data_IF_344483536720
#
_entry.id   IF_344483536720
#
_cell.length_a   1.000
_cell.length_b   1.000
_cell.length_c   1.000
_cell.angle_alpha   90.00
_cell.angle_beta   90.00
_cell.angle_gamma   90.00
#
_symmetry.space_group_name_H-M   'P 1'
#
loop_
_entity.id
_entity.type
_entity.pdbx_description
1 polymer ?
#
# COMPACT_ATOMS: atom_id res chain seq x y z
N UNK A 1 -14.77 -24.98 5.58
CA UNK A 1 -13.51 -24.59 6.39
C UNK A 1 -12.41 -24.46 5.48
N UNK A 2 -11.46 -23.86 6.31
CA UNK A 2 -10.26 -23.17 5.42
C UNK A 2 -9.06 -24.16 4.97
N UNK A 3 -9.12 -24.77 6.08
CA UNK A 3 -8.39 -26.17 5.68
C UNK A 3 -8.47 -27.53 4.38
N UNK A 4 -9.83 -26.75 3.99
CA UNK A 4 -10.75 -27.84 3.14
C UNK A 4 -10.20 -27.16 1.74
N UNK A 5 -9.63 -25.82 1.78
CA UNK A 5 -8.88 -24.76 0.36
C UNK A 5 -7.85 -25.09 0.17
N UNK A 6 -6.91 -24.49 2.05
CA UNK A 6 -5.74 -24.02 1.73
C UNK A 6 -5.09 -25.58 2.34
N UNK A 7 -3.61 -25.54 2.52
CA UNK A 7 -2.74 -26.51 2.74
C UNK A 7 -1.75 -25.59 3.68
N UNK A 8 -1.06 -26.40 4.56
CA UNK A 8 0.63 -25.69 5.25
C UNK A 8 1.35 -25.49 4.30
N UNK A 9 2.70 -24.56 4.19
CA UNK A 9 3.61 -24.37 3.59
C UNK A 9 3.13 -23.72 1.70
N UNK A 10 1.53 -24.25 1.89
CA UNK A 10 1.18 -23.67 0.22
C UNK A 10 1.16 -22.07 0.04
N UNK A 11 2.04 -21.86 -1.24
CA UNK A 11 2.41 -20.66 -1.05
C UNK A 11 0.64 -19.79 -2.23
N UNK A 12 0.68 -18.87 -1.79
CA UNK A 12 -0.94 -18.09 -1.90
C UNK A 12 -0.92 -16.48 -2.34
N UNK A 13 -1.56 -15.56 -3.11
CA UNK A 13 -1.49 -14.69 -3.06
C UNK A 13 -2.85 -13.94 -2.73
N UNK A 14 -2.31 -13.09 -2.20
CA UNK A 14 -3.23 -12.41 -0.96
C UNK A 14 -3.77 -11.11 -1.73
N UNK A 15 -5.03 -10.69 -1.99
CA UNK A 15 -6.03 -9.68 -2.32
C UNK A 15 -6.47 -8.46 -1.50
N UNK A 16 -6.72 -7.41 -1.95
CA UNK A 16 -6.95 -6.97 -0.52
C UNK A 16 -6.90 -5.10 -1.10
N UNK A 17 -7.74 -4.43 -0.06
CA UNK A 17 -7.80 -2.74 -0.44
C UNK A 17 -6.30 -2.11 1.05
N UNK A 18 -5.90 -1.93 0.55
CA UNK A 18 -4.75 -1.15 1.59
C UNK A 18 -4.97 -0.18 2.59
N UNK A 19 -4.51 -0.31 3.54
CA UNK A 19 -4.90 1.12 4.61
C UNK A 19 -4.73 2.55 4.16
N UNK A 20 -6.04 2.83 4.55
CA UNK A 20 -6.20 4.21 3.72
C UNK A 20 -4.96 5.10 4.87
N UNK A 21 -4.61 6.47 4.11
CA UNK A 21 -3.89 7.46 4.61
C UNK A 21 -4.56 8.85 4.53
N UNK A 22 -5.81 8.75 3.38
CA UNK A 22 -6.21 10.05 2.94
C UNK A 22 -5.34 11.28 2.43
N UNK A 23 -5.63 12.67 2.04
CA UNK A 23 -4.49 13.47 1.77
C UNK A 23 -3.51 13.48 2.24
N UNK A 24 -2.49 12.86 0.90
CA UNK A 24 -0.91 13.16 1.44
C UNK A 24 -0.64 14.08 0.28
N UNK A 25 0.85 14.78 0.55
CA UNK A 25 1.53 15.30 -0.22
C UNK A 25 1.72 14.77 -1.22
N UNK A 26 3.52 15.56 -2.11
CA UNK A 26 4.17 14.82 -2.70
C UNK A 26 5.46 13.91 -1.99
N UNK A 27 5.97 14.71 -1.31
CA UNK A 27 6.88 13.70 -0.23
C UNK A 27 6.69 12.27 -0.12
N UNK A 28 5.44 12.43 1.08
CA UNK A 28 5.09 10.96 1.33
C UNK A 28 4.60 10.26 0.23
N UNK A 29 3.40 10.65 -0.82
CA UNK A 29 2.74 9.80 -1.60
C UNK A 29 3.68 9.27 -2.31
N UNK A 30 4.75 10.00 -2.89
CA UNK A 30 5.24 9.89 -4.05
C UNK A 30 7.33 9.32 -3.78
N UNK A 31 7.75 9.83 -2.54
CA UNK A 31 9.01 9.93 -2.08
C UNK A 31 9.73 10.59 -2.47
N UNK A 32 9.30 11.38 -2.97
CA UNK A 32 10.73 12.85 -3.84
C UNK A 32 11.27 13.49 -3.37
N UNK A 33 12.18 13.81 -3.55
CA UNK A 33 13.54 14.93 -2.18
C UNK A 33 12.57 16.33 -1.89
N UNK A 34 12.95 16.29 -0.40
CA UNK A 34 12.55 17.65 -0.22
C UNK A 34 13.79 19.02 -0.70
N UNK A 35 13.30 19.83 -1.08
CA UNK A 35 13.44 21.12 -1.35
C UNK A 35 14.36 21.99 0.25
N UNK A 36 15.63 22.17 -0.12
CA UNK A 36 16.35 23.02 0.71
C UNK A 36 15.52 23.65 1.77
N UNK A 37 15.88 23.91 2.76
CA UNK A 37 14.99 24.59 3.88
C UNK A 37 14.56 26.30 3.87
N UNK A 38 15.68 26.74 3.17
CA UNK A 38 15.35 27.92 2.55
C UNK A 38 14.76 28.17 1.36
N UNK A 39 13.87 27.47 0.86
CA UNK A 39 12.73 27.59 -0.19
C UNK A 39 11.77 28.79 0.22
N UNK A 40 11.63 29.17 -0.18
CA UNK A 40 10.56 29.94 0.09
C UNK A 40 9.23 29.21 -0.25
N UNK A 41 7.81 29.69 0.64
CA UNK A 41 7.12 29.01 0.11
C UNK A 41 6.90 27.66 0.06
N UNK A 42 7.40 26.72 1.35
CA UNK A 42 7.29 25.46 1.31
C UNK A 42 8.42 24.80 0.65
N UNK A 43 9.22 23.58 1.58
CA UNK A 43 9.75 22.90 0.95
C UNK A 43 9.40 21.20 0.64
N UNK A 44 8.38 20.76 0.71
CA UNK A 44 7.43 19.45 0.14
C UNK A 44 6.82 19.69 -0.40
N UNK A 45 7.20 19.70 -2.22
CA UNK A 45 7.00 19.96 -3.51
C UNK A 45 8.00 19.06 -4.12
N UNK A 46 7.23 19.18 -5.49
CA UNK A 46 7.60 19.25 -6.41
C UNK A 46 8.28 20.75 -7.27
N UNK A 47 9.68 20.93 -7.51
CA UNK A 47 9.81 22.04 -7.83
C UNK A 47 9.34 22.40 -9.21
N UNK A 48 9.99 22.09 -10.58
CA UNK A 48 9.67 22.27 -11.85
C UNK A 48 8.66 20.82 -12.28
N UNK A 49 7.13 21.21 -12.35
CA UNK A 49 6.09 20.08 -12.70
C UNK A 49 6.43 20.35 -14.43
N UNK A 50 7.13 20.15 -15.37
CA UNK A 50 7.36 20.22 -16.67
C UNK A 50 7.66 21.33 -17.17
N UNK A 51 8.27 21.09 -18.55
CA UNK A 51 9.16 22.26 -19.28
C UNK A 51 8.28 23.14 -19.86
N UNK A 52 8.26 24.29 -20.66
CA UNK A 52 7.11 24.74 -21.64
C UNK A 52 5.92 24.34 -22.55
N UNK A 53 7.44 23.63 -23.71
CA UNK A 53 5.96 22.85 -24.37
C UNK A 53 6.62 21.53 -24.39
N UNK A 54 5.53 20.56 -24.09
CA UNK A 54 4.27 20.68 -24.45
C UNK A 54 3.69 21.60 -23.00
N UNK A 55 2.92 22.65 -23.66
CA UNK A 55 1.90 23.78 -22.87
C UNK A 55 0.62 22.61 -21.72
N UNK A 56 1.33 21.43 -21.04
CA UNK A 56 0.17 21.19 -20.45
C UNK A 56 1.15 20.47 -19.01
N UNK A 57 0.56 19.73 -18.07
CA UNK A 57 1.34 18.85 -17.17
C UNK A 57 1.11 17.39 -17.58
N UNK A 58 2.24 16.60 -17.59
CA UNK A 58 2.29 14.88 -17.97
C UNK A 58 1.28 14.47 -16.45
N UNK A 59 0.69 13.12 -16.75
CA UNK A 59 0.25 12.57 -15.65
C UNK A 59 1.31 11.93 -15.03
N UNK A 60 2.31 11.42 -15.50
CA UNK A 60 3.45 11.20 -14.78
C UNK A 60 4.24 11.82 -13.71
N UNK A 61 3.73 12.93 -13.70
CA UNK A 61 4.72 14.01 -12.69
C UNK A 61 3.60 13.72 -11.31
N UNK A 62 4.58 13.82 -10.02
CA UNK A 62 3.89 13.23 -9.08
C UNK A 62 3.19 14.85 -8.72
N UNK A 63 1.93 14.30 -8.20
CA UNK A 63 0.85 15.11 -7.26
C UNK A 63 0.40 14.95 -6.62
N UNK A 64 0.09 15.78 -4.95
CA UNK A 64 -1.01 15.64 -3.97
C UNK A 64 -2.34 15.33 -4.57
N UNK A 65 -2.50 13.69 -3.51
CA UNK A 65 -3.53 13.56 -3.41
C UNK A 65 -4.06 12.20 -2.79
N UNK A 66 -4.85 11.51 -2.83
CA UNK A 66 -4.82 10.40 -2.13
C UNK A 66 -3.57 9.02 -2.02
N UNK A 67 -3.88 8.83 -1.33
CA UNK A 67 -2.98 7.70 -0.79
C UNK A 67 -3.44 6.49 0.03
N UNK A 68 -2.97 5.37 -0.07
CA UNK A 68 -3.63 4.16 0.62
C UNK A 68 -5.10 4.26 0.14
N UNK A 69 -5.88 3.01 0.61
CA UNK A 69 -7.17 2.21 0.59
C UNK A 69 -7.46 1.93 -1.50
N UNK A 70 -5.77 1.71 -1.79
CA UNK A 70 -5.99 1.24 -3.14
C UNK A 70 -6.35 -0.63 -3.22
N UNK A 71 -6.76 -1.06 -4.06
CA UNK A 71 -6.68 -2.44 -4.35
C UNK A 71 -5.58 -3.13 -4.89
N UNK A 72 -5.12 -4.01 -3.98
CA UNK A 72 -3.73 -4.86 -4.39
C UNK A 72 -4.02 -6.20 -4.40
N UNK A 73 -2.85 -6.47 -5.41
CA UNK A 73 -2.25 -8.49 -5.28
C UNK A 73 -1.12 -8.67 -4.51
N UNK A 74 -0.93 -8.68 -3.26
CA UNK A 74 0.77 -9.24 -3.22
C UNK A 74 1.06 -10.98 -3.22
N UNK A 75 1.74 -11.32 -4.36
CA UNK A 75 1.64 -12.63 -4.84
C UNK A 75 2.85 -13.28 -3.20
N UNK A 76 2.64 -15.19 -3.68
CA UNK A 76 3.81 -15.34 -2.96
C UNK A 76 3.66 -15.13 -1.44
N UNK A 77 2.81 -15.47 -0.62
CA UNK A 77 2.85 -15.32 0.52
C UNK A 77 2.33 -16.76 1.33
N UNK A 78 3.41 -17.14 2.05
CA UNK A 78 3.76 -18.87 2.49
C UNK A 78 2.81 -19.08 3.72
N UNK A 79 2.01 -19.92 3.64
CA UNK A 79 0.72 -20.67 4.84
C UNK A 79 2.39 -21.03 5.95
N UNK A 80 2.10 -20.44 7.21
CA UNK A 80 3.46 -21.44 8.02
C UNK A 80 2.24 -22.17 8.73
N UNK A 81 0.83 -21.96 9.33
CA UNK A 81 0.17 -22.32 10.08
C UNK A 81 -1.40 -22.22 9.71
N UNK A 82 -2.39 -23.27 9.89
CA UNK A 82 -3.86 -22.98 9.61
C UNK A 82 -4.10 -23.62 11.47
N UNK A 83 -4.34 -22.90 11.95
CA UNK A 83 -5.11 -22.95 13.11
C UNK A 83 -6.77 -23.70 13.24
N UNK A 84 -6.92 -24.40 14.62
CA UNK A 84 -8.09 -24.49 14.63
C UNK A 84 -8.79 -23.57 15.58
N UNK A 85 -10.25 -23.39 15.34
CA UNK A 85 -10.32 -21.99 16.25
C UNK A 85 -10.61 -22.89 17.80
N UNK A 86 -11.66 -22.46 18.31
CA UNK A 86 -12.13 -23.05 19.54
C UNK A 86 -12.91 -23.72 19.15
N UNK A 87 -12.62 -25.26 19.82
CA UNK A 87 -12.97 -26.48 18.98
C UNK A 87 -13.08 -27.87 20.39
N UNK A 88 -14.32 -28.75 20.66
CA UNK A 88 -13.85 -30.00 21.33
C UNK A 88 -13.04 -31.05 21.20
N UNK A 89 -12.00 -31.77 21.87
CA UNK A 89 -11.56 -32.57 22.04
C UNK A 89 -11.65 -33.33 22.88
N UNK A 90 -12.10 -34.42 23.13
CA UNK A 90 -12.62 -35.67 24.09
C UNK A 90 -13.51 -34.51 24.80
N UNK A 91 -14.60 -34.08 24.26
CA UNK A 91 -15.49 -33.53 25.06
C UNK A 91 -15.18 -32.46 26.14
N UNK A 92 -14.05 -31.64 25.83
CA UNK A 92 -13.66 -30.68 27.03
C UNK A 92 -13.31 -29.40 25.50
N UNK A 93 -13.76 -28.38 25.66
CA UNK A 93 -13.43 -26.97 24.74
C UNK A 93 -12.53 -26.79 24.78
N UNK A 94 -11.54 -26.51 23.77
CA UNK A 94 -10.00 -26.45 23.54
C UNK A 94 -10.10 -25.07 22.96
#
# INVERSE_FOLDING_TARGET
PVRKVFSPDEMIDVIGVTKGHGFKGVTYRWGTKKLPRKTHKGLRKVACIGAWHPARVSFSVARAGQAGYHHRTELNKKIYRIGQGIHKKDGKVI
#
